data_IF_035667773331
#
_entry.id   IF_035667773331
#
_cell.length_a   1.000
_cell.length_b   1.000
_cell.length_c   1.000
_cell.angle_alpha   90.00
_cell.angle_beta   90.00
_cell.angle_gamma   90.00
#
_symmetry.space_group_name_H-M   'P 1'
#
loop_
_entity.id
_entity.type
_entity.pdbx_description
1 polymer ?
#
# COMPACT_ATOMS: atom_id res chain seq x y z
N UNK A 1 12.94 -4.71 8.27
CA UNK A 1 12.92 -3.27 7.09
C UNK A 1 11.48 -3.51 6.96
N UNK A 2 10.51 -2.09 7.74
CA UNK A 2 9.17 -2.21 7.21
C UNK A 2 9.27 -2.10 5.63
N UNK A 3 9.00 -2.60 4.74
CA UNK A 3 8.44 -2.46 2.99
C UNK A 3 7.39 -1.06 3.38
N UNK A 4 7.62 -0.12 2.35
CA UNK A 4 6.18 0.71 1.95
C UNK A 4 5.94 0.29 0.68
N UNK A 5 4.33 -0.32 0.48
CA UNK A 5 4.05 -1.17 0.03
C UNK A 5 2.84 -0.04 -1.00
N UNK A 6 2.59 -0.26 -2.08
CA UNK A 6 1.82 0.87 -2.18
C UNK A 6 0.50 -0.87 -2.41
N UNK A 7 -1.04 0.14 -1.92
CA UNK A 7 -2.14 -1.42 -2.06
C UNK A 7 -2.97 -0.47 -2.59
N UNK A 8 -3.52 -1.04 -3.63
CA UNK A 8 -4.71 -0.37 -4.51
C UNK A 8 -6.20 -0.66 -4.14
N UNK A 9 -6.59 0.87 -3.66
CA UNK A 9 -7.81 0.68 -3.17
C UNK A 9 -9.03 -0.16 -4.00
N UNK A 10 -9.01 -0.20 -5.44
CA UNK A 10 -9.98 -0.87 -6.33
C UNK A 10 -10.12 -1.98 -5.97
N UNK A 11 -8.73 -2.67 -6.30
CA UNK A 11 -8.72 -4.14 -6.18
C UNK A 11 -8.43 -4.54 -4.79
N UNK A 12 -7.55 -3.81 -4.41
CA UNK A 12 -6.60 -4.76 -3.18
C UNK A 12 -5.66 -5.04 -3.09
N UNK A 13 -4.95 -5.13 -4.62
CA UNK A 13 -3.25 -5.65 -4.63
C UNK A 13 -2.54 -4.53 -4.22
N UNK A 14 -1.40 -5.09 -3.84
CA UNK A 14 -0.04 -4.52 -3.65
C UNK A 14 0.66 -4.01 -4.93
N UNK A 15 0.69 -3.20 -5.22
CA UNK A 15 1.56 -2.57 -6.34
C UNK A 15 2.88 -1.88 -5.71
N UNK A 16 3.87 -1.76 -6.72
CA UNK A 16 4.84 -0.92 -6.33
C UNK A 16 4.97 0.78 -6.55
N UNK A 17 5.64 1.20 -5.84
CA UNK A 17 5.14 2.85 -5.41
C UNK A 17 5.56 3.50 -6.60
N UNK A 18 6.07 3.06 -7.79
CA UNK A 18 5.78 3.57 -9.04
C UNK A 18 4.45 4.09 -9.49
N UNK A 19 3.39 2.58 -9.35
CA UNK A 19 2.03 2.96 -9.20
C UNK A 19 1.68 3.69 -8.48
N UNK A 20 1.92 4.29 -7.03
CA UNK A 20 1.48 5.37 -6.32
C UNK A 20 1.51 6.23 -6.77
N UNK A 21 2.45 6.26 -7.36
CA UNK A 21 3.15 7.77 -8.22
C UNK A 21 1.96 8.12 -9.20
N UNK A 22 2.17 6.87 -9.61
CA UNK A 22 0.91 7.22 -11.02
C UNK A 22 -0.21 7.71 -10.44
N UNK A 23 -0.87 6.87 -9.70
CA UNK A 23 -2.49 6.67 -9.21
C UNK A 23 -2.63 6.76 -7.93
N UNK A 24 -1.83 8.51 -7.55
CA UNK A 24 -2.06 8.45 -6.06
C UNK A 24 -3.24 8.58 -5.52
N UNK A 25 -4.90 9.01 -6.74
CA UNK A 25 -6.10 8.82 -6.32
C UNK A 25 -6.65 7.69 -5.48
N UNK A 26 -6.34 6.43 -6.32
CA UNK A 26 -6.45 4.91 -5.98
C UNK A 26 -5.52 4.14 -5.37
N UNK A 27 -4.70 4.94 -4.95
CA UNK A 27 -3.54 3.69 -4.65
C UNK A 27 -3.32 3.91 -3.18
N UNK A 28 -2.55 3.74 -1.86
CA UNK A 28 -2.92 3.97 -0.63
C UNK A 28 -1.21 3.44 -0.40
N UNK A 29 -0.61 4.46 0.56
CA UNK A 29 1.07 3.61 0.75
C UNK A 29 1.09 2.50 1.97
N UNK A 30 0.88 2.05 2.37
CA UNK A 30 0.58 0.88 3.47
C UNK A 30 2.48 1.06 4.01
N UNK A 31 2.41 0.92 4.84
CA UNK A 31 3.77 0.55 5.62
C UNK A 31 3.48 -1.17 6.34
N UNK A 32 3.70 -1.85 6.03
CA UNK A 32 3.97 -3.63 6.32
C UNK A 32 4.76 -3.66 7.30
N UNK A 33 4.97 -2.54 8.44
CA UNK A 33 5.67 -2.20 10.09
C UNK A 33 4.93 -2.90 10.89
N UNK A 34 3.76 -2.13 11.27
CA UNK A 34 3.38 -2.10 12.14
C UNK A 34 1.24 -1.96 12.12
N UNK A 35 0.74 -2.77 12.00
CA UNK A 35 -0.71 -2.48 11.47
C UNK A 35 -1.76 -3.66 11.25
N UNK A 36 -1.26 -4.73 11.73
CA UNK A 36 -3.17 -5.59 11.64
C UNK A 36 -2.56 -6.17 13.05
N UNK A 37 -2.23 -5.56 14.37
CA UNK A 37 -2.88 -6.24 16.02
C UNK A 37 -4.11 -6.88 15.96
N UNK A 38 -4.05 -7.81 15.81
CA UNK A 38 -5.21 -9.10 15.79
C UNK A 38 -5.98 -8.68 16.99
N UNK A 39 -7.25 -8.49 17.33
CA UNK A 39 -8.05 -8.74 18.38
C UNK A 39 -9.35 -8.25 18.09
#
# INVERSE_FOLDING_TARGET
>A
MAGKRGRSAVTGRFVKQSTVKRHPKTTTNESTGRGSKKK
#
